data_IF_655237172314
#
_entry.id   IF_655237172314
#
_cell.length_a   1.000
_cell.length_b   1.000
_cell.length_c   1.000
_cell.angle_alpha   90.00
_cell.angle_beta   90.00
_cell.angle_gamma   90.00
#
_symmetry.space_group_name_H-M   'P 1'
#
loop_
_entity.id
_entity.type
_entity.pdbx_description
1 polymer ?
#
# COMPACT_ATOMS: atom_id res chain seq x y z
N UNK A 1 -29.09 6.41 -5.26
CA UNK A 1 -28.26 4.67 -5.79
C UNK A 1 -26.78 4.96 -6.12
N UNK A 2 -26.20 5.72 -7.11
CA UNK A 2 -25.46 6.26 -7.73
C UNK A 2 -24.14 6.58 -7.05
N UNK A 3 -25.21 7.93 -6.14
CA UNK A 3 -24.06 8.32 -4.70
C UNK A 3 -23.39 7.57 -3.48
N UNK A 4 -24.14 6.40 -3.46
CA UNK A 4 -23.75 5.50 -2.26
C UNK A 4 -22.57 4.61 -2.82
N UNK A 5 -22.92 4.02 -4.16
CA UNK A 5 -21.93 2.98 -4.93
C UNK A 5 -20.71 3.93 -5.28
N UNK A 6 -20.25 4.91 -5.58
CA UNK A 6 -19.27 6.13 -5.89
C UNK A 6 -18.54 6.46 -4.10
N UNK A 7 -19.26 6.79 -2.89
CA UNK A 7 -18.66 6.57 -1.65
C UNK A 7 -18.05 5.46 -1.29
N UNK A 8 -18.71 4.29 -1.72
CA UNK A 8 -18.19 3.03 -1.27
C UNK A 8 -17.21 2.77 -2.26
N UNK A 9 -17.00 3.10 -3.50
CA UNK A 9 -16.10 2.45 -4.18
C UNK A 9 -14.85 3.55 -3.32
N UNK A 10 -15.21 4.80 -3.34
CA UNK A 10 -14.46 5.51 -3.12
C UNK A 10 -13.69 5.39 -1.53
N UNK A 11 -14.20 4.81 -0.72
CA UNK A 11 -13.89 4.65 0.84
C UNK A 11 -13.08 3.29 0.70
N UNK A 12 -13.22 2.28 -0.32
CA UNK A 12 -12.31 1.18 -0.42
C UNK A 12 -11.35 1.51 -0.73
N UNK A 13 -11.04 2.71 -2.32
CA UNK A 13 -9.36 2.60 -2.26
C UNK A 13 -9.04 3.50 -1.48
N UNK A 14 -9.50 4.10 -0.43
CA UNK A 14 -9.03 4.81 0.53
C UNK A 14 -8.22 4.21 1.46
N UNK A 15 -9.17 3.32 2.39
CA UNK A 15 -8.45 2.06 2.97
C UNK A 15 -7.96 1.09 2.33
N UNK A 16 -7.67 0.89 1.46
CA UNK A 16 -6.67 -0.09 0.88
C UNK A 16 -5.41 0.71 0.76
N UNK A 17 -5.63 2.31 -0.09
CA UNK A 17 -3.68 3.02 0.11
C UNK A 17 -3.50 3.33 1.85
N UNK A 18 -4.34 3.59 2.79
CA UNK A 18 -4.02 3.55 4.03
C UNK A 18 -3.34 2.52 4.55
N UNK A 19 -4.16 0.97 4.31
CA UNK A 19 -3.35 -0.40 5.16
C UNK A 19 -1.95 -0.44 4.19
N UNK A 20 -2.31 -0.41 3.42
CA UNK A 20 -0.72 0.05 2.32
C UNK A 20 0.72 0.57 2.66
N UNK A 21 0.12 2.21 2.87
CA UNK A 21 0.71 2.69 4.17
C UNK A 21 1.02 2.40 4.92
N UNK A 22 0.28 1.98 5.75
CA UNK A 22 0.66 1.60 7.38
C UNK A 22 1.91 0.53 7.23
N UNK A 23 1.54 -0.36 6.24
CA UNK A 23 2.57 -1.76 6.16
C UNK A 23 4.42 -1.21 5.37
N UNK A 24 4.27 -0.06 4.64
CA UNK A 24 5.38 0.25 4.26
C UNK A 24 5.79 1.09 5.39
N UNK A 25 5.55 1.63 6.54
CA UNK A 25 6.34 2.51 7.81
C UNK A 25 5.95 1.68 8.78
N UNK A 26 5.30 0.93 8.93
CA UNK A 26 6.13 -0.05 9.65
C UNK A 26 6.66 -0.76 9.50
N UNK A 27 7.06 -1.27 7.75
CA UNK A 27 8.18 -2.31 7.74
C UNK A 27 9.82 -1.56 7.59
N UNK A 28 9.39 -0.20 7.23
CA UNK A 28 10.79 0.74 7.10
C UNK A 28 11.18 1.41 8.71
N UNK A 29 10.25 1.11 9.70
CA UNK A 29 10.63 1.32 11.14
C UNK A 29 11.29 0.34 11.96
N UNK A 30 10.90 -0.73 11.58
CA UNK A 30 11.27 -1.81 11.96
C UNK A 30 12.82 -2.46 10.79
N UNK A 31 13.22 -1.63 10.39
CA UNK A 31 14.11 -1.66 9.45
C UNK A 31 13.92 -3.41 8.39
N UNK A 32 13.01 -3.43 8.28
CA UNK A 32 12.47 -5.08 7.00
C UNK A 32 13.28 -4.86 5.85
N UNK A 33 13.89 -5.61 5.10
CA UNK A 33 14.74 -5.24 4.06
C UNK A 33 13.45 -5.08 3.09
N UNK A 34 13.67 -3.87 1.90
CA UNK A 34 12.23 -4.06 0.62
C UNK A 34 12.04 -5.18 -0.04
N UNK A 35 12.24 -6.12 -0.04
CA UNK A 35 12.03 -7.29 -0.59
C UNK A 35 10.70 -7.55 0.23
N UNK A 36 11.08 -7.79 1.92
CA UNK A 36 10.20 -8.31 2.71
C UNK A 36 8.71 -7.75 3.00
N UNK A 37 8.97 -5.88 2.71
CA UNK A 37 7.71 -4.79 2.57
C UNK A 37 7.14 -5.46 1.71
N UNK A 38 7.65 -5.61 0.26
CA UNK A 38 7.07 -5.52 -1.12
C UNK A 38 6.53 -7.29 -0.99
N UNK A 39 6.88 -8.13 -0.68
CA UNK A 39 6.01 -10.14 0.05
C UNK A 39 4.47 -9.80 0.78
N UNK A 40 4.78 -8.73 1.93
CA UNK A 40 3.30 -8.29 2.51
C UNK A 40 2.80 -7.58 1.95
N UNK A 41 3.07 -7.11 1.13
CA UNK A 41 1.80 -5.61 0.22
C UNK A 41 1.55 -6.87 -0.76
N UNK A 42 2.35 -7.55 -1.41
CA UNK A 42 1.77 -8.76 -3.13
C UNK A 42 0.17 -9.52 -1.82
N UNK A 43 0.92 -10.34 -0.47
CA UNK A 43 0.02 -11.10 -0.22
C UNK A 43 -1.04 -10.41 0.66
N UNK A 44 -1.32 -9.36 1.29
CA UNK A 44 -2.23 -8.66 1.88
C UNK A 44 -3.24 -8.12 1.30
N UNK A 45 -2.84 -7.53 -0.24
CA UNK A 45 -3.68 -6.71 -1.10
C UNK A 45 -3.38 -7.80 -2.44
N UNK A 46 -3.03 -8.31 -2.87
CA UNK A 46 -3.44 -8.97 -3.84
C UNK A 46 -2.81 -8.35 -4.97
N UNK A 47 -1.36 -7.29 -5.21
CA UNK A 47 -0.73 -7.28 -5.87
C UNK A 47 0.09 -7.62 -6.71
N UNK A 48 0.33 -7.22 -7.53
CA UNK A 48 1.85 -8.03 -8.89
C UNK A 48 2.93 -7.28 -8.15
N UNK A 49 3.66 -7.57 -8.18
CA UNK A 49 5.10 -7.38 -7.57
C UNK A 49 5.38 -6.19 -8.58
N UNK A 50 5.41 -5.37 -9.41
CA UNK A 50 5.22 -4.17 -10.04
C UNK A 50 4.57 -3.34 -8.97
N UNK A 51 3.12 -3.67 -9.06
CA UNK A 51 2.41 -3.03 -8.39
C UNK A 51 2.86 -2.70 -7.06
N UNK A 52 3.19 -3.43 -6.08
CA UNK A 52 3.70 -3.53 -4.61
C UNK A 52 5.24 -2.68 -4.71
N UNK A 53 5.71 -2.56 -5.94
CA UNK A 53 7.20 -1.60 -5.64
C UNK A 53 6.72 0.01 -6.19
N UNK A 54 5.46 0.15 -7.06
CA UNK A 54 5.26 1.31 -7.05
C UNK A 54 4.38 1.78 -6.11
N UNK A 55 3.18 1.61 -5.38
CA UNK A 55 3.21 2.14 -3.55
C UNK A 55 4.43 2.02 -3.34
N UNK A 56 5.36 0.95 -2.48
CA UNK A 56 6.70 1.27 -2.66
C UNK A 56 7.08 3.01 -2.79
N UNK A 57 7.58 2.51 -3.87
CA UNK A 57 8.11 3.87 -4.40
C UNK A 57 7.45 5.43 -3.87
N UNK A 58 5.67 5.26 -3.53
CA UNK A 58 4.90 6.52 -4.03
C UNK A 58 5.23 6.63 -2.04
N UNK A 59 5.25 5.60 -1.45
CA UNK A 59 5.01 5.94 0.15
C UNK A 59 6.48 5.77 1.12
N UNK A 60 7.42 5.32 0.59
CA UNK A 60 9.07 5.63 0.99
C UNK A 60 9.45 7.09 0.98
N UNK A 61 10.18 7.43 1.97
CA UNK A 61 10.90 8.39 1.77
C UNK A 61 11.76 8.70 0.91
N UNK A 62 12.09 9.62 -0.01
CA UNK A 62 12.91 9.68 -1.39
C UNK A 62 14.44 9.82 -0.43
N UNK A 63 15.19 9.40 -0.68
CA UNK A 63 17.07 9.41 -0.49
C UNK A 63 17.12 10.66 -1.05
N UNK A 64 17.54 12.04 -0.54
CA UNK A 64 17.84 12.74 -0.97
C UNK A 64 19.52 12.70 -0.92
#
# INVERSE_FOLDING_TARGET
>A
EQGIRRGMEQGVQQGMEQGIRAIIMDGLEDRLPQDRILAKLQRHFSLTKEQAEEYYGRFSPKKI
#
